data_IF_954801727278
#
_entry.id   IF_954801727278
#
_cell.length_a   1.000
_cell.length_b   1.000
_cell.length_c   1.000
_cell.angle_alpha   90.00
_cell.angle_beta   90.00
_cell.angle_gamma   90.00
#
_symmetry.space_group_name_H-M   'P 1'
#
loop_
_entity.id
_entity.type
_entity.pdbx_description
1 polymer ?
#
# COMPACT_ATOMS: atom_id res chain seq x y z
N UNK A 1 -2.82 -22.27 -1.65
CA UNK A 1 -4.11 -23.27 -1.58
C UNK A 1 -4.54 -23.48 -0.23
N UNK A 2 -4.18 -23.74 1.16
CA UNK A 2 -4.43 -23.51 1.94
C UNK A 2 -4.97 -22.34 2.38
N UNK A 3 -4.63 -20.90 2.41
CA UNK A 3 -4.83 -19.77 2.49
C UNK A 3 -6.16 -19.87 1.80
N UNK A 4 -6.99 -20.17 0.91
CA UNK A 4 -7.71 -20.00 0.16
C UNK A 4 -8.84 -20.82 1.00
N UNK A 5 -8.47 -22.05 1.05
CA UNK A 5 -9.30 -23.20 2.25
C UNK A 5 -9.75 -22.22 3.30
N UNK A 6 -8.81 -21.44 4.14
CA UNK A 6 -9.24 -21.19 5.36
C UNK A 6 -10.12 -19.41 4.76
N UNK A 7 -9.65 -18.79 4.12
CA UNK A 7 -10.44 -17.55 3.57
C UNK A 7 -12.02 -17.59 3.54
N UNK A 8 -12.25 -19.28 2.45
CA UNK A 8 -13.66 -19.61 2.56
C UNK A 8 -14.06 -20.35 3.66
N UNK A 9 -13.93 -20.67 4.59
CA UNK A 9 -13.99 -21.40 5.89
C UNK A 9 -14.42 -20.05 7.01
N UNK A 10 -13.46 -18.85 6.84
CA UNK A 10 -13.59 -17.90 7.76
C UNK A 10 -14.94 -16.94 6.88
N UNK A 11 -14.85 -17.27 5.87
CA UNK A 11 -16.71 -16.67 4.69
C UNK A 11 -18.12 -17.20 5.30
N UNK A 12 -17.70 -18.38 5.72
CA UNK A 12 -18.89 -19.35 5.45
C UNK A 12 -19.51 -19.54 7.06
N UNK A 13 -18.27 -18.84 8.10
CA UNK A 13 -18.39 -18.12 9.36
C UNK A 13 -19.05 -17.42 9.47
N UNK A 14 -19.29 -16.46 8.59
CA UNK A 14 -19.89 -15.29 8.49
C UNK A 14 -18.64 -13.67 8.38
N UNK A 15 -17.41 -13.74 8.25
CA UNK A 15 -16.50 -12.60 8.09
C UNK A 15 -17.14 -11.89 7.24
N UNK A 16 -17.32 -10.58 7.27
CA UNK A 16 -17.62 -9.58 6.55
C UNK A 16 -16.65 -9.22 5.80
N UNK A 17 -15.23 -9.41 6.06
CA UNK A 17 -14.05 -8.67 4.71
C UNK A 17 -12.84 -10.16 5.19
N UNK A 18 -12.21 -10.08 4.09
CA UNK A 18 -10.74 -10.96 4.35
C UNK A 18 -9.55 -9.93 4.73
N UNK A 19 -8.26 -10.43 5.07
CA UNK A 19 -7.03 -9.69 5.32
C UNK A 19 -6.04 -10.73 5.46
N UNK A 20 -5.51 -10.17 4.56
CA UNK A 20 -3.96 -10.98 4.40
C UNK A 20 -3.18 -10.21 5.10
N UNK A 21 -2.54 -10.89 5.68
CA UNK A 21 -1.40 -10.65 6.52
C UNK A 21 0.29 -11.48 6.67
N UNK A 22 1.67 -11.17 6.26
CA UNK A 22 1.88 -10.10 6.23
C UNK A 22 1.34 -9.90 4.50
N UNK A 23 1.35 -8.61 4.44
CA UNK A 23 1.34 -8.18 3.09
C UNK A 23 2.16 -7.98 2.20
N UNK A 24 3.44 -7.64 2.18
CA UNK A 24 4.49 -7.08 1.18
C UNK A 24 4.97 -9.02 0.55
N UNK A 25 4.96 -9.95 1.55
CA UNK A 25 5.85 -11.21 1.13
C UNK A 25 4.77 -12.13 0.61
N UNK A 26 3.65 -12.11 0.59
CA UNK A 26 2.11 -12.41 0.50
C UNK A 26 1.23 -11.68 -0.61
N UNK A 27 1.88 -11.11 -1.06
CA UNK A 27 1.14 -9.85 -2.49
C UNK A 27 0.64 -11.29 -3.61
N UNK A 28 1.18 -12.56 -3.73
CA UNK A 28 0.54 -13.80 -4.44
C UNK A 28 -0.43 -13.85 -4.14
N UNK A 29 -0.58 -14.35 -2.23
CA UNK A 29 -1.89 -14.64 -1.87
C UNK A 29 -3.18 -13.57 -2.25
N UNK A 30 -2.52 -12.23 -1.81
CA UNK A 30 -3.62 -10.82 -1.90
C UNK A 30 -4.36 -11.33 -3.40
N UNK A 31 -3.51 -11.33 -4.24
CA UNK A 31 -3.67 -11.57 -6.23
C UNK A 31 -4.46 -12.67 -5.83
N UNK A 32 -4.59 -13.90 -5.59
CA UNK A 32 -5.53 -15.63 -5.71
C UNK A 32 -6.65 -14.87 -5.00
N UNK A 33 -6.52 -14.12 -3.45
CA UNK A 33 -7.84 -13.68 -2.99
C UNK A 33 -8.76 -12.67 -3.54
N UNK A 34 -8.06 -11.97 -4.28
CA UNK A 34 -8.91 -11.14 -5.48
C UNK A 34 -9.19 -11.93 -6.18
N UNK A 35 -8.72 -13.00 -6.61
CA UNK A 35 -9.25 -13.24 -8.44
C UNK A 35 -10.35 -14.45 -7.74
N UNK A 36 -10.35 -14.92 -6.33
CA UNK A 36 -11.23 -15.93 -6.33
C UNK A 36 -12.52 -15.36 -5.23
N UNK A 37 -12.64 -14.73 -4.31
CA UNK A 37 -13.31 -13.85 -3.65
C UNK A 37 -14.01 -12.23 -4.07
N UNK A 38 -15.58 -12.09 -4.38
CA UNK A 38 -15.55 -11.02 -4.07
C UNK A 38 -15.68 -10.32 -2.69
N UNK A 39 -15.51 -10.54 -1.83
CA UNK A 39 -15.13 -10.01 -0.57
C UNK A 39 -14.56 -8.33 -0.32
N UNK A 40 -14.31 -7.63 0.63
CA UNK A 40 -13.96 -6.54 1.01
C UNK A 40 -12.40 -7.13 1.13
N UNK A 41 -11.33 -7.18 0.40
CA UNK A 41 -9.92 -7.65 0.74
C UNK A 41 -8.98 -6.43 1.53
N UNK A 42 -8.84 -6.70 2.40
CA UNK A 42 -7.54 -5.84 3.02
C UNK A 42 -5.99 -6.64 2.73
N UNK A 43 -5.51 -5.84 3.02
CA UNK A 43 -3.62 -6.23 3.30
C UNK A 43 -2.92 -5.45 4.65
N UNK A 44 -2.50 -6.36 5.12
CA UNK A 44 -1.93 -5.30 6.42
C UNK A 44 -0.09 -5.99 6.06
N UNK A 45 0.49 -4.58 6.16
CA UNK A 45 1.38 -4.10 5.95
C UNK A 45 1.99 -3.73 6.93
N UNK A 46 2.74 -5.07 7.92
CA UNK A 46 3.09 -5.42 9.18
C UNK A 46 4.08 -4.56 9.66
N UNK A 47 4.57 -4.56 11.11
CA UNK A 47 5.22 -3.72 12.10
C UNK A 47 6.47 -4.16 11.47
N UNK A 48 6.97 -5.26 11.03
CA UNK A 48 7.94 -5.72 10.51
C UNK A 48 8.54 -5.35 9.23
N UNK A 49 7.28 -5.32 8.38
CA UNK A 49 7.78 -4.53 6.86
C UNK A 49 7.95 -3.35 7.15
N UNK A 50 7.43 -2.37 8.22
CA UNK A 50 7.69 -0.80 8.45
C UNK A 50 8.88 -1.05 8.42
N UNK A 51 9.28 -1.51 9.64
CA UNK A 51 10.64 -1.80 10.88
C UNK A 51 11.43 -1.69 9.42
N UNK A 52 11.82 -2.53 8.73
CA UNK A 52 12.70 -2.83 7.46
C UNK A 52 12.83 -1.66 6.78
N UNK A 53 11.89 -0.93 6.10
CA UNK A 53 11.81 0.64 5.22
C UNK A 53 12.13 1.55 6.25
N UNK A 54 11.52 2.26 7.05
CA UNK A 54 12.70 2.76 7.96
C UNK A 54 13.72 2.52 8.76
N UNK A 55 14.16 0.87 8.84
CA UNK A 55 15.98 0.92 8.79
C UNK A 55 16.45 0.90 7.69
N UNK A 56 16.33 0.59 6.58
CA UNK A 56 16.91 0.36 5.83
C UNK A 56 17.00 2.35 5.23
N UNK A 57 15.98 2.66 5.12
CA UNK A 57 15.99 4.29 4.85
C UNK A 57 17.12 5.04 5.82
N UNK A 58 16.72 5.05 7.36
CA UNK A 58 17.71 5.43 7.78
C UNK A 58 18.87 5.68 7.95
N UNK A 59 19.22 4.33 7.40
CA UNK A 59 20.86 3.78 6.82
C UNK A 59 21.38 4.13 5.79
N UNK A 60 20.30 5.25 4.81
CA UNK A 60 20.88 5.66 3.11
C UNK A 60 20.69 4.64 2.42
N UNK A 61 20.30 3.17 2.60
CA UNK A 61 20.37 2.18 1.82
C UNK A 61 19.14 2.53 0.66
N UNK A 62 17.70 2.92 0.98
CA UNK A 62 17.26 2.91 -0.05
C UNK A 62 16.83 4.41 0.05
N UNK A 63 15.76 5.13 -0.99
CA UNK A 63 14.95 6.58 -0.60
C UNK A 63 13.80 5.81 0.07
N UNK A 64 13.27 6.06 1.49
CA UNK A 64 12.71 5.70 2.31
C UNK A 64 11.22 6.22 1.54
N UNK A 65 11.04 7.52 0.81
CA UNK A 65 9.50 7.98 0.57
C UNK A 65 9.29 7.15 -0.78
N UNK A 66 9.99 6.79 -1.52
CA UNK A 66 9.85 5.72 -2.81
C UNK A 66 9.87 4.75 -2.72
N UNK A 67 10.55 3.74 -2.27
CA UNK A 67 10.09 2.47 -1.54
C UNK A 67 8.65 2.50 -0.47
N UNK A 68 8.68 3.10 0.14
CA UNK A 68 7.59 3.51 1.51
C UNK A 68 6.09 3.01 -0.23
N UNK A 69 6.19 4.17 -1.23
CA UNK A 69 4.80 4.15 -1.89
C UNK A 69 5.24 3.80 -3.04
N UNK A 70 5.73 2.94 -3.63
CA UNK A 70 5.89 1.62 -4.31
C UNK A 70 5.34 0.48 -3.89
N UNK A 71 5.63 0.09 -2.26
CA UNK A 71 5.37 -1.02 -1.61
C UNK A 71 3.94 -1.39 -1.48
N UNK A 72 3.41 0.09 -1.09
CA UNK A 72 2.04 0.71 -1.20
C UNK A 72 1.52 0.66 -2.11
N UNK A 73 1.92 1.06 -3.40
CA UNK A 73 1.58 0.58 -4.66
C UNK A 73 0.93 -0.97 -5.08
N UNK A 74 2.11 -1.48 -4.82
CA UNK A 74 2.77 -3.34 -5.41
C UNK A 74 1.46 -3.86 -4.49
N UNK A 75 1.12 -3.60 -2.88
CA UNK A 75 0.08 -4.01 -2.10
C UNK A 75 -1.48 -3.90 -2.98
N UNK A 76 -1.90 -2.46 -3.26
CA UNK A 76 -3.22 -1.77 -4.13
C UNK A 76 -2.62 -2.78 -5.48
N UNK A 77 -2.19 -2.88 -6.24
CA UNK A 77 -1.79 -3.57 -7.68
C UNK A 77 -2.04 -5.05 -7.08
N UNK A 78 -1.55 -5.74 -6.26
CA UNK A 78 -1.92 -6.97 -5.83
C UNK A 78 -3.68 -7.44 -5.65
N UNK A 79 -4.63 -6.39 -5.88
CA UNK A 79 -5.91 -6.87 -5.38
C UNK A 79 -6.39 -6.03 -3.81
N UNK A 80 -5.68 -5.47 -3.40
CA UNK A 80 -5.91 -4.84 -1.98
C UNK A 80 -6.77 -3.80 -2.17
N UNK A 81 -8.61 -4.03 -1.77
CA UNK A 81 -9.08 -2.96 -1.51
C UNK A 81 -8.54 -1.13 -0.59
N UNK A 82 -8.12 -1.98 0.60
CA UNK A 82 -7.68 -1.04 1.56
C UNK A 82 -6.17 -1.57 1.96
N UNK A 83 -5.54 -0.56 2.70
CA UNK A 83 -4.58 -1.07 3.23
C UNK A 83 -4.23 -0.53 5.04
N UNK A 84 -3.74 -1.51 5.74
CA UNK A 84 -3.73 -1.45 6.54
C UNK A 84 -2.37 -1.39 7.12
N UNK A 85 -1.43 0.68 7.29
CA UNK A 85 -0.25 0.52 7.47
C UNK A 85 0.49 1.66 8.81
N UNK A 86 1.84 1.04 8.72
CA UNK A 86 1.94 2.35 9.95
C UNK A 86 2.45 3.36 9.25
N UNK A 87 2.81 3.13 7.74
CA UNK A 87 3.17 4.53 6.81
C UNK A 87 2.08 5.28 6.15
N UNK A 88 0.88 5.19 6.65
CA UNK A 88 -0.29 5.53 6.30
C UNK A 88 -0.38 7.49 6.55
N UNK A 89 0.31 7.55 7.92
CA UNK A 89 0.47 9.41 7.94
C UNK A 89 1.38 9.95 6.88
N UNK A 90 2.61 9.49 6.58
CA UNK A 90 3.68 9.87 6.03
C UNK A 90 3.13 10.07 4.56
N UNK A 91 2.92 8.59 4.08
CA UNK A 91 2.43 8.20 2.48
C UNK A 91 1.28 9.28 2.25
N UNK A 92 0.01 9.11 3.36
CA UNK A 92 -0.77 10.44 2.73
C UNK A 92 -0.32 12.11 2.51
N UNK A 93 0.95 12.28 3.58
CA UNK A 93 1.64 13.47 2.98
C UNK A 93 2.06 13.62 1.93
N UNK A 94 3.11 12.86 1.47
CA UNK A 94 3.62 12.77 0.24
C UNK A 94 2.44 12.74 -0.89
N UNK A 95 1.88 12.05 -0.88
CA UNK A 95 0.60 11.93 -2.03
C UNK A 95 0.15 13.53 -2.01
N UNK A 96 -0.50 13.94 -1.20
CA UNK A 96 -0.54 15.59 -1.20
C UNK A 96 0.53 16.12 -1.11
N UNK A 97 1.82 16.27 -1.22
CA UNK A 97 2.83 16.75 -1.88
C UNK A 97 2.58 16.93 -3.63
N UNK A 98 2.73 15.70 -3.60
CA UNK A 98 3.19 15.29 -5.51
C UNK A 98 1.20 15.90 -6.17
N UNK A 99 0.26 15.42 -5.63
CA UNK A 99 -1.00 16.23 -5.95
C UNK A 99 -0.17 18.47 -6.13
N UNK A 100 -0.27 18.83 -4.73
CA UNK A 100 0.05 19.75 -5.28
C UNK A 100 1.10 20.37 -5.79
N UNK A 101 2.11 19.79 -6.44
CA UNK A 101 2.76 20.02 -7.31
C UNK A 101 2.46 19.91 -8.83
N UNK A 102 2.05 18.77 -9.31
CA UNK A 102 1.35 18.52 -10.40
C UNK A 102 0.13 19.66 -10.92
N UNK A 103 -0.71 20.09 -9.23
CA UNK A 103 -1.69 21.00 -9.46
C UNK A 103 -1.23 22.64 -9.50
N UNK A 104 0.28 23.17 -9.90
CA UNK A 104 0.77 23.95 -9.90
C UNK A 104 0.70 24.93 -10.86
N UNK A 105 -0.11 25.97 -11.58
CA UNK A 105 -0.11 26.70 -12.29
C UNK A 105 1.39 26.36 -13.54
N UNK A 106 1.35 25.91 -14.43
CA UNK A 106 2.82 26.32 -15.35
C UNK A 106 3.29 28.24 -15.22
N UNK A 107 2.42 29.08 -15.09
CA UNK A 107 2.27 30.24 -15.45
C UNK A 107 3.11 31.10 -13.86
N UNK A 108 3.41 30.15 -12.66
CA UNK A 108 4.29 30.80 -11.78
C UNK A 108 5.63 30.74 -11.74
N UNK A 109 6.53 30.53 -12.84
CA UNK A 109 8.14 30.35 -12.80
C UNK A 109 8.59 31.32 -14.68
N UNK A 110 7.71 31.98 -15.49
CA UNK A 110 8.00 33.01 -16.39
C UNK A 110 7.87 34.58 -15.92
N UNK A 111 9.03 35.02 -14.68
CA UNK A 111 9.15 36.54 -15.11
C UNK A 111 9.16 37.06 -16.19
N UNK A 112 7.83 37.19 -16.63
CA UNK A 112 7.97 37.62 -18.06
C UNK A 112 7.56 39.60 -17.42
N UNK A 113 8.59 40.40 -16.93
CA UNK A 113 7.84 41.89 -16.99
C UNK A 113 8.99 42.76 -18.32
N UNK A 114 8.16 43.18 -18.80
CA UNK A 114 8.93 44.04 -20.24
C UNK A 114 8.96 45.32 -19.14
#
# INVERSE_FOLDING_TARGET
REAMTEIAIDLEEGADLIIVKPALAYLDVIRQARDEFSMPLLAYNVSGEYAMIKAAGRLGWIDERWVTLETLTAIKRAGAGRIITYHAKEAARWLDEELADVRRPVVASAGWRG
#
